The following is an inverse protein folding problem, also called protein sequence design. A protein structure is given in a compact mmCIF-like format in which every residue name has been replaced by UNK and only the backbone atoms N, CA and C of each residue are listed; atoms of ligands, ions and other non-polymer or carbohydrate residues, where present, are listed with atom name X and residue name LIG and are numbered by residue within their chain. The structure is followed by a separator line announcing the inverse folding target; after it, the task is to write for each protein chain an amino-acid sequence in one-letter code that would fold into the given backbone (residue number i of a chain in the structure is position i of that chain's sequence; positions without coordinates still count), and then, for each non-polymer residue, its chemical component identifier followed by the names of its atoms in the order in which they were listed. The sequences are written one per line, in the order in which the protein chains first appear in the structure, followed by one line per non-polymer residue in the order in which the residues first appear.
data_IF_386886980306
#
_entry.id   IF_386886980306
#
_cell.length_a   1.000
_cell.length_b   1.000
_cell.length_c   1.000
_cell.angle_alpha   90.00
_cell.angle_beta   90.00
_cell.angle_gamma   90.00
#
_symmetry.space_group_name_H-M   'P 1'
#
loop_
_entity.id
_entity.type
_entity.pdbx_description
1 polymer ?
#
# COMPACT_ATOMS: atom_id res chain seq x y z
N UNK A 1 -23.90 6.38 14.85
CA UNK A 1 -22.68 6.64 14.64
C UNK A 1 -22.16 5.48 16.01
N UNK A 2 -22.83 5.31 17.10
CA UNK A 2 -21.82 4.00 18.05
C UNK A 2 -21.91 2.77 17.54
N UNK A 3 -22.85 2.26 16.49
CA UNK A 3 -22.09 1.23 15.62
C UNK A 3 -21.44 1.01 14.61
N UNK A 4 -20.30 2.22 14.40
CA UNK A 4 -19.25 2.00 13.38
C UNK A 4 -17.93 1.60 14.50
N UNK A 5 -17.58 0.36 13.55
CA UNK A 5 -16.57 -0.47 13.68
C UNK A 5 -15.14 0.46 13.65
N UNK A 6 -15.36 1.46 13.23
CA UNK A 6 -14.33 2.17 12.88
C UNK A 6 -14.51 3.58 13.52
N UNK A 7 -13.13 4.12 14.26
CA UNK A 7 -12.99 5.28 14.69
C UNK A 7 -12.16 6.35 13.90
N UNK A 8 -13.22 7.08 13.24
CA UNK A 8 -13.17 8.31 12.58
C UNK A 8 -12.86 10.00 13.28
N UNK A 9 -13.00 9.89 14.76
CA UNK A 9 -12.77 10.73 15.21
C UNK A 9 -13.25 12.52 14.57
N UNK A 10 -14.25 11.75 14.40
CA UNK A 10 -15.83 12.73 13.49
C UNK A 10 -15.23 14.49 14.53
N UNK A 11 -15.39 14.64 15.81
CA UNK A 11 -15.56 15.79 16.81
C UNK A 11 -13.99 16.48 16.42
N UNK A 12 -12.72 16.08 16.24
CA UNK A 12 -11.63 16.61 15.97
C UNK A 12 -11.63 16.71 14.84
N UNK A 13 -12.22 15.89 13.82
CA UNK A 13 -12.39 16.70 12.47
C UNK A 13 -13.45 17.75 12.15
N UNK A 14 -14.53 17.73 13.01
CA UNK A 14 -15.20 19.21 12.88
C UNK A 14 -14.11 20.40 13.61
N UNK A 15 -13.64 20.32 14.11
CA UNK A 15 -12.99 21.08 14.63
C UNK A 15 -11.21 21.81 13.79
N UNK A 16 -10.96 20.83 13.33
CA UNK A 16 -9.80 20.77 12.45
C UNK A 16 -10.30 21.74 11.03
N UNK A 17 -11.55 21.47 10.70
CA UNK A 17 -12.08 21.41 9.55
C UNK A 17 -12.36 23.28 9.71
N UNK A 18 -13.46 23.31 11.31
CA UNK A 18 -13.69 24.73 11.42
C UNK A 18 -12.48 25.96 11.61
N UNK A 19 -10.95 25.14 12.00
CA UNK A 19 -10.60 26.21 12.04
C UNK A 19 -9.74 26.91 10.84
N UNK A 20 -9.74 25.77 9.79
CA UNK A 20 -9.60 26.00 8.86
C UNK A 20 -10.24 27.05 7.78
N UNK A 21 -11.69 26.81 8.55
CA UNK A 21 -12.86 27.65 7.16
C UNK A 21 -12.99 27.95 6.22
N UNK A 22 -13.23 26.19 5.22
CA UNK A 22 -13.05 25.95 4.43
C UNK A 22 -14.31 26.73 3.45
N UNK A 23 -14.96 27.27 2.59
CA UNK A 23 -16.46 26.90 1.82
C UNK A 23 -16.84 26.00 0.93
N UNK A 24 -15.58 25.23 0.92
CA UNK A 24 -16.48 24.16 0.10
C UNK A 24 -14.91 22.61 0.83
N UNK A 25 -15.35 21.46 0.44
CA UNK A 25 -14.32 20.39 1.15
C UNK A 25 -14.76 19.24 0.02
N UNK A 26 -13.73 17.97 -0.09
CA UNK A 26 -13.77 16.90 -0.88
C UNK A 26 -13.61 15.87 0.39
N UNK A 27 -14.84 15.19 0.53
CA UNK A 27 -14.53 13.85 0.88
C UNK A 27 -14.12 12.95 0.25
N UNK A 28 -13.15 11.80 0.62
CA UNK A 28 -12.39 11.02 -0.48
C UNK A 28 -12.26 9.64 0.66
N UNK A 29 -12.31 8.52 0.42
CA UNK A 29 -12.92 7.66 1.19
C UNK A 29 -11.95 6.02 -0.12
N UNK A 30 -11.35 5.38 0.68
CA UNK A 30 -11.53 4.21 0.19
C UNK A 30 -12.89 3.07 0.08
N UNK A 31 -12.72 2.30 -0.98
CA UNK A 31 -13.73 1.82 -1.15
C UNK A 31 -14.54 0.88 -0.27
N UNK A 32 -13.52 0.38 0.68
CA UNK A 32 -14.71 0.38 2.17
C UNK A 32 -15.08 0.93 2.96
N UNK A 33 -14.76 2.32 2.61
CA UNK A 33 -15.37 3.39 3.78
C UNK A 33 -16.43 4.21 2.97
N UNK A 34 -16.65 3.93 1.32
CA UNK A 34 -17.75 4.58 1.35
C UNK A 34 -19.07 4.19 1.45
N UNK A 35 -19.33 3.16 2.13
CA UNK A 35 -20.79 2.96 2.64
C UNK A 35 -20.65 3.86 3.95
N UNK A 36 -20.07 5.03 4.71
CA UNK A 36 -19.79 5.52 5.21
C UNK A 36 -20.02 6.64 5.10
N UNK A 37 -19.75 7.23 3.93
CA UNK A 37 -19.74 8.63 3.19
C UNK A 37 -20.99 9.25 3.34
N UNK A 38 -21.85 8.99 3.18
CA UNK A 38 -23.14 9.68 3.62
C UNK A 38 -23.63 10.05 4.77
N UNK A 39 -23.61 9.24 5.79
CA UNK A 39 -23.34 9.53 7.24
C UNK A 39 -22.36 10.68 7.73
N UNK A 40 -21.11 10.17 7.75
CA UNK A 40 -19.84 11.08 7.52
C UNK A 40 -20.84 12.83 7.06
N UNK A 41 -21.07 12.92 6.07
CA UNK A 41 -21.13 13.86 4.69
C UNK A 41 -22.15 14.29 6.11
N UNK A 42 -23.58 13.95 6.44
CA UNK A 42 -24.41 14.24 7.54
C UNK A 42 -24.22 14.89 9.07
N UNK A 43 -22.97 14.25 9.23
CA UNK A 43 -23.07 14.30 10.58
C UNK A 43 -21.94 15.80 10.41
N UNK A 44 -21.18 15.96 9.41
CA UNK A 44 -20.70 17.48 8.80
C UNK A 44 -21.40 18.70 8.94
N UNK A 45 -22.26 18.13 8.33
CA UNK A 45 -23.33 19.30 7.84
C UNK A 45 -24.06 20.06 8.93
N UNK A 46 -24.04 18.64 10.12
CA UNK A 46 -24.88 19.26 11.30
C UNK A 46 -24.16 20.43 11.86
N UNK A 47 -22.96 20.74 11.87
CA UNK A 47 -21.69 21.28 12.63
C UNK A 47 -21.19 22.53 11.67
N UNK A 48 -21.09 21.98 10.08
CA UNK A 48 -19.84 22.98 9.22
C UNK A 48 -21.11 23.60 8.07
N UNK A 49 -22.51 24.39 8.70
CA UNK A 49 -23.48 25.09 7.89
C UNK A 49 -23.49 25.44 6.80
N UNK A 50 -22.24 26.38 6.36
CA UNK A 50 -21.94 26.96 5.73
C UNK A 50 -20.95 26.41 4.40
N UNK A 51 -20.49 25.04 4.63
CA UNK A 51 -19.56 24.36 3.84
C UNK A 51 -20.13 23.54 3.26
N UNK A 52 -19.67 23.64 1.54
CA UNK A 52 -20.34 22.67 0.84
C UNK A 52 -19.64 21.39 -0.02
N UNK A 53 -19.98 20.17 0.93
CA UNK A 53 -19.90 19.15 0.69
C UNK A 53 -19.69 18.34 -0.43
N UNK A 54 -18.44 17.66 -1.08
CA UNK A 54 -18.45 17.37 -2.39
C UNK A 54 -18.10 15.44 -1.95
N UNK A 55 -18.58 14.93 -2.71
CA UNK A 55 -18.01 12.83 -2.00
C UNK A 55 -17.41 12.80 -3.27
N UNK A 56 -16.60 12.37 -2.72
CA UNK A 56 -15.91 11.68 -4.17
C UNK A 56 -16.58 9.88 -4.48
N UNK A 57 -16.57 10.04 -5.86
CA UNK A 57 -17.01 8.45 -6.19
C UNK A 57 -15.73 7.72 -6.83
N UNK A 58 -14.76 8.09 -7.34
CA UNK A 58 -13.35 7.67 -7.83
C UNK A 58 -13.13 6.55 -6.61
N UNK A 59 -12.70 5.28 -7.04
CA UNK A 59 -11.72 4.30 -6.55
C UNK A 59 -10.47 5.32 -5.42
N UNK A 60 -10.44 4.94 -4.78
CA UNK A 60 -8.90 5.91 -3.68
C UNK A 60 -8.16 4.49 -3.18
N UNK A 61 -7.15 4.44 -3.29
CA UNK A 61 -6.33 3.04 -3.16
C UNK A 61 -5.27 3.62 -1.94
N UNK A 62 -5.19 4.65 -1.55
CA UNK A 62 -4.25 4.81 -0.65
C UNK A 62 -4.05 6.45 -0.33
N UNK A 63 -2.93 6.79 0.68
CA UNK A 63 -2.74 8.21 0.57
C UNK A 63 -1.87 8.52 -0.90
N UNK A 64 -1.57 7.97 -1.57
CA UNK A 64 -1.06 8.09 -2.71
C UNK A 64 -2.10 8.51 -3.98
N UNK A 65 -2.92 8.26 -3.64
CA UNK A 65 -4.06 9.09 -4.15
C UNK A 65 -4.74 10.29 -4.48
N UNK A 66 -4.72 11.09 -3.75
CA UNK A 66 -4.80 12.35 -3.35
C UNK A 66 -5.81 13.03 -4.55
N UNK A 67 -6.99 13.32 -4.15
CA UNK A 67 -8.30 14.19 -5.38
C UNK A 67 -7.81 15.64 -5.49
N UNK A 68 -6.46 15.91 -5.67
CA UNK A 68 -5.55 17.40 -5.89
C UNK A 68 -6.42 17.88 -6.84
N UNK A 69 -6.50 17.34 -8.39
CA UNK A 69 -6.97 17.99 -9.37
C UNK A 69 -8.65 17.81 -9.53
N UNK A 70 -8.75 17.12 -9.07
CA UNK A 70 -10.36 17.24 -8.55
C UNK A 70 -10.94 18.60 -7.48
N UNK A 71 -10.09 18.81 -7.11
CA UNK A 71 -10.33 19.63 -5.78
C UNK A 71 -10.44 21.40 -7.05
N UNK A 72 -8.97 21.33 -7.60
CA UNK A 72 -8.70 22.37 -8.59
C UNK A 72 -9.94 22.87 -9.11
N UNK A 73 -10.59 21.95 -9.81
CA UNK A 73 -11.61 21.97 -11.18
C UNK A 73 -12.66 22.14 -10.56
N UNK A 74 -13.24 21.55 -8.98
CA UNK A 74 -14.45 21.73 -8.17
C UNK A 74 -14.55 23.59 -7.05
N UNK A 75 -13.36 23.89 -7.37
CA UNK A 75 -13.03 24.68 -6.44
C UNK A 75 -13.66 24.61 -5.01
N UNK A 76 -12.62 23.31 -4.48
CA UNK A 76 -12.73 23.07 -3.17
C UNK A 76 -11.08 23.09 -2.66
N UNK A 77 -11.87 23.78 -1.54
CA UNK A 77 -10.61 24.54 -0.60
C UNK A 77 -9.86 23.58 0.50
N UNK A 78 -10.63 22.62 0.62
CA UNK A 78 -9.93 21.35 1.22
C UNK A 78 -10.28 19.81 1.02
N UNK A 79 -9.10 18.94 1.00
CA UNK A 79 -9.93 17.54 0.73
C UNK A 79 -9.59 16.44 2.33
N UNK A 80 -10.25 16.41 2.84
CA UNK A 80 -10.57 15.62 4.18
C UNK A 80 -10.20 13.96 3.28
N UNK A 81 -9.33 13.19 3.17
CA UNK A 81 -9.18 11.78 2.95
C UNK A 81 -9.13 10.80 4.01
N UNK A 82 -9.88 9.86 4.07
CA UNK A 82 -10.09 8.81 5.09
C UNK A 82 -9.01 7.31 4.80
N UNK A 83 -8.96 6.54 5.90
CA UNK A 83 -8.50 5.32 5.32
C UNK A 83 -6.62 5.56 5.58
N UNK A 84 -6.52 6.37 5.60
CA UNK A 84 -5.02 5.93 4.77
C UNK A 84 -4.14 7.73 5.60
N UNK A 85 -2.88 7.08 5.62
CA UNK A 85 -1.58 8.32 6.16
C UNK A 85 -1.10 9.03 5.21
N UNK A 86 -0.75 10.55 5.19
CA UNK A 86 -0.08 10.94 4.77
C UNK A 86 0.79 10.54 3.36
N UNK A 87 1.43 10.44 2.08
CA UNK A 87 1.97 9.73 1.75
C UNK A 87 2.92 11.21 0.69
N UNK A 88 4.38 10.88 1.07
CA UNK A 88 5.67 11.66 0.86
C UNK A 88 5.43 12.83 -0.38
N UNK A 89 5.03 11.79 -1.37
CA UNK A 89 4.46 12.18 -3.19
C UNK A 89 3.57 12.98 -3.12
N UNK A 90 3.02 12.62 -2.95
CA UNK A 90 1.17 13.25 -2.75
C UNK A 90 1.23 14.53 -1.90
N UNK A 91 1.80 14.26 -0.86
CA UNK A 91 2.17 15.45 -0.05
C UNK A 91 2.87 16.67 -0.49
N UNK A 92 3.99 16.34 -1.02
CA UNK A 92 5.08 17.72 -1.87
C UNK A 92 3.80 17.73 -2.60
N UNK A 93 2.80 17.25 -3.75
CA UNK A 93 2.09 18.05 -5.08
C UNK A 93 0.53 18.58 -3.94
N UNK A 94 0.42 18.22 -2.92
CA UNK A 94 -0.48 19.28 -2.24
C UNK A 94 -0.19 20.30 -1.91
N UNK A 95 1.09 20.73 -1.10
CA UNK A 95 2.16 21.61 -0.94
C UNK A 95 1.71 22.81 -2.34
N UNK A 96 2.66 22.18 -3.30
CA UNK A 96 2.52 22.55 -4.11
C UNK A 96 1.80 23.57 -4.90
N UNK A 97 0.41 22.63 -5.07
CA UNK A 97 -0.84 23.10 -5.39
C UNK A 97 -1.85 23.81 -4.40
N UNK A 98 -1.28 24.12 -3.34
CA UNK A 98 -1.74 24.64 -2.21
C UNK A 98 -3.39 24.24 -2.39
N UNK A 99 -3.25 22.60 -2.34
CA UNK A 99 -4.66 21.78 -1.63
C UNK A 99 -4.36 21.41 -0.09
N UNK A 100 -4.76 22.03 0.72
CA UNK A 100 -4.75 21.36 2.12
C UNK A 100 -5.66 19.80 1.84
N UNK A 101 -5.02 18.65 2.98
CA UNK A 101 -5.44 17.52 2.95
C UNK A 101 -5.60 17.56 4.64
N UNK A 102 -6.54 16.62 5.16
CA UNK A 102 -6.88 15.86 6.72
C UNK A 102 -6.80 14.52 5.87
N UNK A 103 -5.91 14.29 6.76
CA UNK A 103 -6.17 12.60 6.82
C UNK A 103 -6.65 12.09 8.25
N UNK A 104 -7.75 11.04 7.79
CA UNK A 104 -8.53 10.81 8.79
C UNK A 104 -7.98 8.84 8.68
N UNK A 105 -7.84 8.37 9.60
CA UNK A 105 -7.12 7.34 9.57
C UNK A 105 -8.22 5.84 9.76
N UNK A 106 -9.11 6.48 10.20
CA UNK A 106 -9.96 5.05 10.50
C UNK A 106 -9.82 4.18 11.25
N UNK A 107 -8.90 4.41 12.64
CA UNK A 107 -8.42 3.43 13.57
C UNK A 107 -9.82 2.11 13.56
N UNK A 108 -9.70 0.41 13.28
CA UNK A 108 -10.57 -0.28 14.11
C UNK A 108 -10.81 -0.20 15.75
N UNK A 109 -12.07 -0.32 15.81
CA UNK A 109 -12.04 -0.24 17.35
C UNK A 109 -12.09 -1.63 18.22
N UNK A 110 -12.14 -2.85 17.20
CA UNK A 110 -12.05 -4.02 18.30
C UNK A 110 -10.78 -4.69 18.06
N UNK A 111 -10.67 -5.16 19.42
CA UNK A 111 -9.19 -5.67 19.67
C UNK A 111 -9.37 -7.21 19.13
N UNK A 112 -7.88 -7.86 19.29
CA UNK A 112 -8.48 -9.16 18.59
C UNK A 112 -8.15 -10.45 19.98
N UNK A 113 -9.30 -11.57 19.54
CA UNK A 113 -9.78 -12.30 20.70
C UNK A 113 -8.56 -12.85 20.75
N UNK A 114 -8.81 -13.49 22.66
CA UNK A 114 -7.46 -14.46 23.03
C UNK A 114 -7.50 -15.82 22.15
N UNK A 115 -8.40 -15.78 21.67
CA UNK A 115 -7.71 -17.07 20.23
C UNK A 115 -6.83 -17.15 19.60
N UNK A 116 -7.24 -15.53 18.66
CA UNK A 116 -5.96 -15.35 17.85
C UNK A 116 -4.82 -15.35 18.22
N UNK A 117 -4.25 -14.68 19.57
CA UNK A 117 -3.55 -14.54 20.30
C UNK A 117 -2.72 -15.66 20.85
N UNK A 118 -3.34 -16.83 21.31
CA UNK A 118 -2.95 -17.87 21.23
C UNK A 118 -2.92 -19.48 19.81
N UNK A 119 -3.22 -18.72 19.10
CA UNK A 119 -2.92 -19.27 17.65
C UNK A 119 -2.21 -18.84 17.18
N UNK A 120 -1.61 -17.23 17.76
CA UNK A 120 -0.36 -16.75 17.16
C UNK A 120 0.67 -17.37 17.94
N UNK A 121 0.56 -17.48 19.09
CA UNK A 121 1.53 -18.17 20.00
C UNK A 121 1.91 -19.30 19.18
N UNK A 122 0.88 -20.52 18.78
CA UNK A 122 1.58 -21.99 18.42
C UNK A 122 1.66 -21.76 17.28
N UNK A 123 1.76 -20.94 16.09
CA UNK A 123 2.39 -21.13 14.50
C UNK A 123 3.61 -20.30 15.09
N UNK A 124 4.07 -19.29 16.15
CA UNK A 124 5.48 -18.64 15.93
C UNK A 124 6.27 -20.39 16.79
N UNK A 125 5.74 -20.69 17.74
CA UNK A 125 6.66 -22.19 18.26
C UNK A 125 7.04 -23.04 17.31
N UNK A 126 5.86 -23.49 16.82
CA UNK A 126 5.84 -24.27 15.45
C UNK A 126 6.92 -24.03 14.68
N UNK A 127 7.09 -22.98 13.99
CA UNK A 127 8.27 -22.33 13.48
C UNK A 127 10.01 -21.67 14.14
N UNK A 128 9.82 -22.32 15.28
CA UNK A 128 11.10 -21.89 15.98
C UNK A 128 11.06 -20.73 16.29
N UNK A 129 9.88 -19.25 16.07
CA UNK A 129 10.25 -18.00 15.88
C UNK A 129 10.12 -17.24 17.22
N UNK A 130 11.04 -16.32 17.86
CA UNK A 130 11.17 -16.13 19.24
C UNK A 130 11.56 -14.79 19.27
N UNK A 131 11.49 -13.70 18.23
CA UNK A 131 11.75 -12.21 18.11
C UNK A 131 11.30 -11.99 16.82
N UNK A 132 9.33 -11.91 16.93
CA UNK A 132 8.69 -11.74 15.50
C UNK A 132 8.58 -9.73 15.26
N UNK A 133 9.20 -9.54 14.59
CA UNK A 133 8.87 -8.35 14.09
C UNK A 133 7.19 -7.91 14.06
N UNK A 134 6.64 -7.02 14.37
CA UNK A 134 4.92 -7.06 14.55
C UNK A 134 4.57 -5.55 13.83
N UNK A 135 4.05 -5.71 12.34
CA UNK A 135 3.57 -4.80 11.44
C UNK A 135 2.18 -4.68 10.99
N UNK A 136 1.02 -3.99 10.68
CA UNK A 136 0.08 -3.70 10.25
C UNK A 136 0.10 -2.64 9.57
N UNK A 137 -1.50 -2.04 8.89
CA UNK A 137 -1.73 -1.06 8.21
C UNK A 137 -2.33 -0.30 9.40
N UNK A 138 -2.72 1.27 8.89
CA UNK A 138 -3.04 1.73 9.59
C UNK A 138 -4.63 1.69 10.55
N UNK A 139 -5.23 0.84 9.82
CA UNK A 139 -6.77 0.92 10.79
C UNK A 139 -6.12 0.08 12.21
N UNK A 140 -4.95 -0.79 12.20
CA UNK A 140 -4.84 -1.91 12.89
C UNK A 140 -3.54 -1.83 14.01
N UNK A 141 -2.98 -0.50 13.48
CA UNK A 141 -1.33 -0.27 14.57
C UNK A 141 -1.79 -0.34 15.68
N UNK A 142 -3.00 0.07 16.45
CA UNK A 142 -3.31 -0.20 17.60
C UNK A 142 -3.18 -1.88 18.03
N UNK A 143 -3.21 -2.67 17.48
CA UNK A 143 -3.90 -4.09 17.43
C UNK A 143 -1.87 -4.87 18.20
N UNK A 144 -1.14 -4.08 17.62
CA UNK A 144 0.65 -4.69 17.56
C UNK A 144 0.99 -4.53 19.00
N UNK A 145 0.24 -3.53 19.95
CA UNK A 145 0.74 -3.17 21.38
C UNK A 145 0.14 -4.73 22.42
N UNK A 146 -0.99 -5.07 22.38
CA UNK A 146 -1.63 -6.06 22.57
C UNK A 146 -1.18 -7.25 22.21
N UNK A 147 -0.52 -7.65 20.47
CA UNK A 147 0.13 -8.52 20.64
C UNK A 147 1.31 -8.85 21.24
N UNK A 148 2.08 -7.43 21.34
CA UNK A 148 3.33 -7.52 21.79
C UNK A 148 3.75 -7.84 22.99
N UNK A 149 2.36 -7.44 24.03
CA UNK A 149 2.32 -7.40 25.88
C UNK A 149 2.47 -9.15 25.85
N UNK A 150 1.31 -9.39 25.19
CA UNK A 150 0.91 -10.74 25.10
C UNK A 150 1.82 -11.74 24.85
N UNK A 151 3.16 -11.57 23.84
CA UNK A 151 4.11 -12.48 23.36
C UNK A 151 5.05 -12.44 24.64
N UNK A 152 5.16 -10.86 24.94
CA UNK A 152 6.43 -11.04 25.72
C UNK A 152 6.36 -11.73 27.33
N UNK A 153 5.12 -11.26 27.65
CA UNK A 153 5.07 -12.23 28.99
C UNK A 153 4.87 -13.77 29.16
N UNK A 154 5.31 -14.09 27.44
CA UNK A 154 5.20 -15.55 27.58
C UNK A 154 6.68 -15.53 26.56
N UNK A 155 7.77 -14.92 26.99
CA UNK A 155 9.15 -15.48 26.64
C UNK A 155 9.22 -14.89 25.44
N UNK A 156 8.24 -14.40 24.10
CA UNK A 156 8.63 -13.84 23.17
C UNK A 156 8.60 -12.91 22.91
N UNK A 157 10.01 -12.27 22.23
CA UNK A 157 10.49 -10.62 22.06
C UNK A 157 9.84 -9.95 21.41
N UNK A 158 9.03 -9.86 21.50
CA UNK A 158 8.08 -8.97 19.90
C UNK A 158 8.82 -7.65 19.97
N UNK A 159 8.95 -7.43 18.57
CA UNK A 159 9.85 -6.21 18.36
C UNK A 159 7.89 -5.44 17.45
N UNK A 160 8.11 -3.82 17.78
CA UNK A 160 7.16 -3.05 17.22
C UNK A 160 7.95 -2.26 16.35
N UNK A 161 8.78 -2.12 14.71
CA UNK A 161 10.08 -1.84 14.27
C UNK A 161 9.37 0.17 14.11
N UNK A 162 10.08 0.40 14.15
CA UNK A 162 10.36 2.37 14.09
C UNK A 162 9.45 2.50 12.18
N UNK A 163 8.87 3.24 12.04
CA UNK A 163 8.67 4.28 10.23
C UNK A 163 9.32 5.25 10.63
N UNK A 164 10.43 5.53 9.46
CA UNK A 164 10.48 6.82 9.13
C UNK A 164 9.31 8.14 9.18
N UNK A 165 8.59 7.62 8.78
CA UNK A 165 7.53 8.41 7.66
C UNK A 165 5.88 8.61 8.34
N UNK A 166 5.91 6.95 9.13
CA UNK A 166 4.68 6.66 9.45
C UNK A 166 4.64 6.32 11.01
N UNK A 167 3.33 5.69 11.58
CA UNK A 167 2.96 4.99 12.71
C UNK A 167 4.17 3.59 12.75
N UNK A 168 4.47 3.74 14.37
CA UNK A 168 5.46 2.40 14.90
C UNK A 168 4.51 1.15 13.96
N UNK A 169 5.38 0.21 13.51
CA UNK A 169 4.95 -0.67 12.58
C UNK A 169 3.78 -0.58 11.97
N UNK A 170 3.30 0.70 10.99
CA UNK A 170 2.81 0.43 10.12
C UNK A 170 3.69 0.50 9.23
N UNK A 171 2.72 -0.30 8.20
CA UNK A 171 3.40 -0.65 6.46
C UNK A 171 2.22 -0.47 5.60
N UNK A 172 2.88 0.13 4.14
CA UNK A 172 1.59 0.04 2.95
C UNK A 172 2.16 -0.69 2.01
N UNK A 173 1.49 -0.81 0.94
CA UNK A 173 1.98 -1.59 -0.12
C UNK A 173 3.44 -1.57 -0.89
N UNK A 174 3.89 -0.33 -1.20
CA UNK A 174 5.07 0.07 -1.72
C UNK A 174 6.26 0.56 -0.42
N UNK A 175 5.79 0.52 0.95
CA UNK A 175 7.04 0.84 1.91
C UNK A 175 7.39 -0.22 2.91
N UNK A 176 8.54 -0.95 2.69
CA UNK A 176 8.33 -2.16 4.04
C UNK A 176 9.94 -1.73 4.74
N UNK A 177 9.84 -0.52 4.66
CA UNK A 177 10.85 -0.02 5.38
C UNK A 177 11.07 0.03 6.65
N UNK A 178 10.24 -0.18 7.71
CA UNK A 178 10.47 -0.84 9.14
C UNK A 178 11.16 -2.04 9.47
N UNK A 179 10.77 -2.80 8.50
CA UNK A 179 10.88 -4.46 8.49
C UNK A 179 12.80 -4.75 8.04
N UNK A 180 12.63 -3.58 7.26
CA UNK A 180 14.06 -3.32 6.35
C UNK A 180 15.12 -2.38 7.32
N UNK A 181 14.74 -1.91 7.99
CA UNK A 181 15.43 -0.65 9.16
C UNK A 181 15.90 -1.79 10.26
N UNK A 182 14.60 -2.35 10.84
CA UNK A 182 14.98 -3.48 11.93
C UNK A 182 15.71 -4.35 11.57
N UNK A 183 17.10 -4.33 12.49
CA UNK A 183 17.39 -5.62 12.42
C UNK A 183 17.70 -7.01 12.99
N UNK A 184 17.16 -7.43 14.17
CA UNK A 184 16.96 -8.21 15.23
C UNK A 184 15.83 -8.84 15.45
N UNK A 185 15.19 -9.09 14.32
CA UNK A 185 14.28 -10.25 14.67
C UNK A 185 14.19 -12.02 13.59
N UNK A 186 13.69 -12.49 13.95
CA UNK A 186 13.34 -13.77 12.99
C UNK A 186 12.27 -14.34 11.94
N UNK A 187 11.12 -13.46 12.24
CA UNK A 187 10.17 -13.81 11.85
C UNK A 187 9.17 -12.61 11.76
N UNK A 188 8.34 -12.44 10.70
CA UNK A 188 7.00 -10.99 10.61
C UNK A 188 5.45 -11.34 11.17
N UNK A 189 5.42 -10.65 12.05
CA UNK A 189 3.78 -10.76 12.14
C UNK A 189 2.82 -9.55 11.31
N UNK A 190 1.80 -9.82 10.71
CA UNK A 190 1.60 -9.09 9.87
C UNK A 190 -0.22 -8.82 10.40
N UNK A 191 -0.73 -7.76 10.82
CA UNK A 191 -1.85 -7.60 11.37
C UNK A 191 -2.57 -6.67 9.75
N UNK A 192 -3.61 -7.34 9.14
CA UNK A 192 -4.65 -7.26 8.13
C UNK A 192 -5.36 -7.86 7.69
N UNK A 193 -6.23 -7.27 6.68
CA UNK A 193 -7.36 -8.06 6.23
C UNK A 193 -7.17 -8.47 4.71
N UNK A 194 -6.58 -8.06 4.59
CA UNK A 194 -6.00 -8.50 2.90
C UNK A 194 -4.73 -9.36 3.27
N UNK A 195 -4.33 -10.60 2.48
CA UNK A 195 -3.35 -10.69 2.36
C UNK A 195 -2.06 -10.28 1.90
N UNK A 196 -1.98 -9.44 0.52
CA UNK A 196 -1.09 -8.81 0.55
C UNK A 196 -0.43 -7.73 1.08
N UNK A 197 -0.41 -7.33 2.40
CA UNK A 197 0.81 -6.95 2.93
C UNK A 197 1.48 -8.06 3.72
N UNK A 198 0.82 -8.86 4.26
CA UNK A 198 2.02 -10.39 4.62
C UNK A 198 2.62 -10.80 3.50
N UNK A 199 2.65 -10.79 2.18
CA UNK A 199 2.75 -11.18 1.15
C UNK A 199 4.05 -10.61 0.83
N UNK A 200 3.87 -9.00 0.24
CA UNK A 200 4.97 -8.28 0.34
C UNK A 200 5.82 -8.00 0.94
N UNK A 201 5.51 -8.37 2.74
CA UNK A 201 6.52 -8.54 3.81
C UNK A 201 7.53 -9.25 3.67
N UNK A 202 7.09 -10.49 3.64
CA UNK A 202 7.70 -11.82 3.45
C UNK A 202 8.00 -11.90 2.00
N UNK A 203 8.01 -11.20 0.77
CA UNK A 203 8.89 -11.03 -0.27
C UNK A 203 10.32 -10.14 0.45
N UNK A 204 9.93 -9.22 1.11
CA UNK A 204 11.10 -7.91 1.22
C UNK A 204 12.09 -8.75 2.30
N UNK A 205 11.36 -9.08 2.89
CA UNK A 205 12.31 -9.55 4.62
C UNK A 205 12.79 -11.11 4.12
N UNK A 206 12.31 -11.97 3.18
CA UNK A 206 12.56 -13.33 3.13
C UNK A 206 12.16 -14.47 4.34
N UNK A 207 11.62 -13.82 5.56
CA UNK A 207 11.65 -14.68 6.68
C UNK A 207 10.03 -15.08 6.79
N UNK A 208 10.42 -15.82 7.60
CA UNK A 208 9.08 -16.26 7.90
C UNK A 208 7.64 -15.50 8.43
N UNK A 209 6.24 -15.66 7.85
CA UNK A 209 5.45 -14.85 7.90
C UNK A 209 4.14 -15.09 7.96
N UNK A 210 3.58 -14.71 9.54
CA UNK A 210 2.59 -14.95 9.69
C UNK A 210 1.60 -13.53 9.74
N UNK A 211 0.58 -14.03 9.18
CA UNK A 211 -0.81 -13.45 8.45
C UNK A 211 -2.09 -13.81 9.70
N UNK A 212 -2.10 -12.17 10.67
CA UNK A 212 -3.61 -12.56 11.71
C UNK A 212 -4.41 -11.34 10.50
N UNK A 213 -5.81 -11.83 10.02
CA UNK A 213 -6.74 -10.96 10.25
C UNK A 213 -7.58 -10.39 11.43
N UNK A 214 -7.46 -9.15 11.79
CA UNK A 214 -8.39 -8.47 12.90
C UNK A 214 -10.14 -8.39 12.53
N UNK A 215 -10.48 -8.94 11.24
CA UNK A 215 -12.08 -9.11 11.08
C UNK A 215 -12.49 -10.64 11.67
N UNK A 216 -11.71 -11.38 11.43
CA UNK A 216 -12.16 -13.12 11.24
C UNK A 216 -11.31 -13.88 12.64
N UNK A 217 -10.23 -13.50 12.76
CA UNK A 217 -9.51 -13.96 13.71
C UNK A 217 -8.77 -14.41 13.65
N UNK A 218 -8.47 -15.56 12.02
CA UNK A 218 -7.52 -16.14 11.60
C UNK A 218 -6.43 -15.69 11.83
N UNK A 219 -5.11 -16.89 12.25
CA UNK A 219 -4.36 -17.04 12.04
C UNK A 219 -3.77 -17.64 11.01
N UNK A 220 -2.54 -17.11 10.18
CA UNK A 220 -2.13 -17.98 9.52
C UNK A 220 -0.73 -18.20 8.90
N UNK A 221 -0.32 -18.34 8.62
CA UNK A 221 1.59 -19.14 8.57
C UNK A 221 1.75 -18.97 7.16
N UNK A 222 1.94 -17.76 6.20
CA UNK A 222 1.75 -17.45 4.90
C UNK A 222 3.29 -17.93 4.13
N UNK A 223 4.05 -18.26 4.63
CA UNK A 223 5.62 -18.51 4.17
C UNK A 223 6.00 -19.09 2.88
N UNK A 224 4.66 -20.31 2.66
CA UNK A 224 4.97 -20.92 1.52
C UNK A 224 3.76 -19.97 0.90
N UNK A 225 3.47 -19.72 0.41
CA UNK A 225 2.35 -18.68 0.13
C UNK A 225 3.61 -17.82 -1.04
N UNK A 226 4.25 -16.94 -0.08
CA UNK A 226 5.61 -15.66 -0.39
C UNK A 226 6.38 -16.59 -1.08
N UNK A 227 7.00 -18.49 -0.96
CA UNK A 227 7.78 -18.75 -1.79
C UNK A 227 6.95 -19.16 -3.14
N UNK A 228 6.01 -19.36 -2.87
CA UNK A 228 4.92 -19.80 -4.73
C UNK A 228 4.94 -18.24 -5.06
N UNK A 229 4.64 -17.05 -5.02
CA UNK A 229 4.98 -15.80 -5.29
C UNK A 229 5.98 -15.34 -5.96
N UNK A 230 7.32 -15.67 -5.27
CA UNK A 230 8.38 -15.35 -5.49
C UNK A 230 8.97 -16.31 -6.91
N UNK A 231 8.81 -17.51 -6.32
CA UNK A 231 8.95 -18.43 -7.83
C UNK A 231 8.21 -18.33 -8.82
N UNK A 232 7.02 -17.74 -8.94
CA UNK A 232 6.13 -16.66 -10.45
C UNK A 232 7.37 -15.69 -10.75
N UNK A 233 7.69 -15.03 -10.01
CA UNK A 233 8.14 -13.61 -10.17
C UNK A 233 9.43 -13.83 -10.66
N UNK A 234 10.64 -15.01 -10.15
CA UNK A 234 11.58 -15.46 -10.82
C UNK A 234 11.63 -15.90 -12.22
N UNK A 235 10.67 -16.78 -12.01
CA UNK A 235 10.45 -16.84 -13.74
C UNK A 235 9.95 -15.83 -14.59
N UNK A 236 9.27 -14.82 -14.20
CA UNK A 236 8.59 -13.82 -15.16
C UNK A 236 9.93 -13.06 -15.43
N UNK A 237 10.79 -12.26 -14.51
CA UNK A 237 12.12 -12.05 -14.93
C UNK A 237 13.18 -12.93 -15.56
N UNK A 238 13.29 -14.46 -15.73
CA UNK A 238 13.29 -15.11 -16.64
C UNK A 238 13.12 -15.11 -18.23
N UNK A 239 12.23 -15.01 -18.24
CA UNK A 239 11.49 -14.87 -19.18
C UNK A 239 11.67 -13.72 -20.38
N UNK A 240 11.69 -12.62 -19.24
CA UNK A 240 12.30 -10.86 -19.71
C UNK A 240 13.75 -10.90 -20.14
N UNK A 241 14.23 -11.73 -19.45
CA UNK A 241 16.13 -11.11 -19.80
C UNK A 241 16.67 -11.22 -21.63
N UNK A 242 15.54 -12.16 -22.14
CA UNK A 242 15.71 -12.08 -23.83
C UNK A 242 14.92 -10.83 -24.55
N UNK A 243 14.22 -10.03 -23.56
CA UNK A 243 13.72 -8.85 -24.08
C UNK A 243 14.14 -7.55 -24.84
N UNK A 244 14.12 -7.48 -26.26
CA UNK A 244 14.66 -6.40 -26.86
C UNK A 244 14.00 -5.02 -26.77
N UNK A 245 12.85 -5.12 -26.66
CA UNK A 245 11.87 -3.79 -26.77
C UNK A 245 11.11 -4.50 -25.59
N UNK A 246 10.83 -2.99 -24.50
CA UNK A 246 10.08 -2.79 -23.31
C UNK A 246 9.44 -1.64 -23.11
N UNK A 247 7.94 -2.03 -22.86
CA UNK A 247 6.96 -1.14 -22.50
C UNK A 247 6.96 -0.71 -21.60
N UNK A 248 7.23 0.53 -21.15
CA UNK A 248 7.06 1.13 -20.10
C UNK A 248 5.93 2.02 -19.14
N UNK A 249 5.28 1.59 -18.42
CA UNK A 249 4.19 2.07 -18.37
C UNK A 249 4.25 3.16 -16.61
N UNK A 250 4.02 4.41 -17.41
CA UNK A 250 3.84 5.59 -16.24
C UNK A 250 2.53 5.80 -15.43
N UNK A 251 2.65 6.04 -13.88
CA UNK A 251 1.72 6.15 -13.54
C UNK A 251 1.61 7.42 -13.21
N UNK A 252 0.43 8.04 -13.69
CA UNK A 252 0.06 10.04 -13.93
C UNK A 252 -0.97 9.72 -12.52
N UNK A 253 -0.85 9.53 -11.75
CA UNK A 253 -1.83 9.14 -9.87
C UNK A 253 -0.62 10.32 -9.60
N UNK A 254 -1.40 11.02 -8.38
CA UNK A 254 -0.53 12.24 -7.72
C UNK A 254 0.74 11.74 -6.94
N UNK A 255 0.59 10.47 -6.40
CA UNK A 255 1.57 9.98 -5.81
C UNK A 255 2.52 8.38 -6.17
N UNK A 256 2.30 8.29 -7.35
CA UNK A 256 2.10 7.24 -8.53
C UNK A 256 3.25 7.74 -9.40
N UNK A 257 3.48 8.82 -9.63
CA UNK A 257 4.44 9.49 -10.66
C UNK A 257 6.20 9.57 -10.13
N UNK A 258 6.87 8.61 -11.42
CA UNK A 258 8.40 8.71 -10.64
C UNK A 258 9.41 8.63 -11.57
N UNK A 259 9.40 10.42 -11.85
CA UNK A 259 10.09 10.27 -12.76
C UNK A 259 11.56 10.04 -12.86
N UNK A 260 12.24 10.40 -11.19
CA UNK A 260 13.27 9.27 -11.54
C UNK A 260 13.87 8.06 -11.71
N UNK A 261 12.92 7.60 -11.13
CA UNK A 261 12.65 5.77 -11.53
C UNK A 261 12.53 5.35 -13.15
N UNK A 262 12.03 6.17 -14.02
CA UNK A 262 11.41 6.41 -15.31
C UNK A 262 12.83 6.76 -16.00
N UNK A 263 13.51 7.78 -16.08
CA UNK A 263 14.65 7.86 -16.53
C UNK A 263 15.70 7.04 -16.18
N UNK A 264 15.64 6.37 -15.09
CA UNK A 264 17.12 5.67 -14.38
C UNK A 264 16.64 4.24 -15.58
N UNK A 265 15.48 3.70 -15.99
CA UNK A 265 15.00 2.60 -16.73
C UNK A 265 15.08 3.11 -18.13
N UNK A 266 14.85 4.07 -18.79
CA UNK A 266 15.27 4.74 -20.14
C UNK A 266 16.20 4.42 -19.93
N UNK A 267 17.36 5.13 -19.12
CA UNK A 267 18.96 5.21 -19.52
C UNK A 267 19.71 3.97 -19.85
N UNK A 268 18.70 3.24 -19.20
CA UNK A 268 19.43 1.50 -18.93
C UNK A 268 19.07 0.39 -19.61
N UNK A 269 17.82 0.78 -20.57
CA UNK A 269 17.33 -0.31 -21.97
C UNK A 269 18.36 0.65 -22.34
N UNK A 270 18.74 1.72 -22.81
CA UNK A 270 19.54 2.40 -23.95
C UNK A 270 20.99 1.83 -23.96
N UNK A 271 21.22 2.34 -22.89
CA UNK A 271 22.84 1.99 -22.86
C UNK A 271 23.02 0.08 -22.82
N UNK A 272 21.70 -0.65 -22.60
CA UNK A 272 21.90 -2.26 -23.02
C UNK A 272 21.33 -2.19 -24.49
N UNK A 273 21.56 -1.39 -25.76
CA UNK A 273 21.13 -1.42 -26.79
C UNK A 273 19.92 -1.87 -26.96
N UNK A 274 18.89 -1.66 -26.07
CA UNK A 274 17.58 -2.26 -26.21
C UNK A 274 16.79 -1.13 -26.62
N UNK A 275 15.44 -1.07 -27.07
CA UNK A 275 14.64 -0.20 -27.39
C UNK A 275 13.29 -0.16 -26.35
N UNK A 276 12.49 1.33 -26.02
CA UNK A 276 11.52 1.09 -25.61
C UNK A 276 10.64 2.11 -26.34
N UNK A 277 9.13 1.89 -25.50
CA UNK A 277 8.16 2.57 -25.89
C UNK A 277 7.64 3.25 -24.34
N UNK A 278 7.44 4.37 -24.39
CA UNK A 278 6.22 4.97 -23.44
C UNK A 278 4.93 4.79 -23.03
N UNK A 279 4.12 4.35 -22.02
CA UNK A 279 2.89 5.09 -21.91
C UNK A 279 2.65 5.27 -20.91
N UNK A 280 1.14 5.54 -21.07
CA UNK A 280 0.81 6.54 -19.25
C UNK A 280 -1.04 6.23 -19.15
N UNK A 281 -0.89 6.05 -18.11
CA UNK A 281 -2.29 5.18 -17.02
C UNK A 281 -2.01 6.07 -15.79
N UNK A 282 -3.70 6.87 -15.61
CA UNK A 282 -4.09 7.10 -14.31
C UNK A 282 -4.70 5.53 -13.24
N UNK A 283 -4.96 4.58 -13.84
CA UNK A 283 -5.37 3.59 -13.56
C UNK A 283 -5.39 1.77 -14.69
N UNK A 284 -3.62 1.82 -14.33
CA UNK A 284 -3.97 0.32 -15.24
C UNK A 284 -4.57 -0.64 -14.60
N UNK A 285 -5.39 -1.26 -15.47
CA UNK A 285 -6.09 -2.84 -15.26
C UNK A 285 -5.31 -3.74 -16.83
N UNK A 286 -5.69 -5.06 -16.45
CA UNK A 286 -4.74 -5.94 -17.39
C UNK A 286 -5.85 -5.92 -18.65
N UNK A 287 -6.94 -5.72 -18.83
CA UNK A 287 -7.79 -4.76 -19.89
C UNK A 287 -6.80 -3.69 -20.58
N UNK A 288 -6.37 -2.80 -19.96
CA UNK A 288 -5.94 -1.68 -20.57
C UNK A 288 -4.82 -1.69 -20.97
N UNK A 289 -3.57 -2.67 -20.22
CA UNK A 289 -2.59 -3.35 -20.69
C UNK A 289 -2.91 -4.11 -21.93
N UNK A 290 -3.84 -4.84 -22.18
CA UNK A 290 -3.99 -5.95 -23.28
C UNK A 290 -4.18 -4.80 -24.65
N UNK A 291 -4.90 -3.62 -24.47
CA UNK A 291 -5.27 -2.71 -25.23
C UNK A 291 -3.91 -1.97 -26.06
N UNK A 292 -3.13 -1.83 -25.49
CA UNK A 292 -1.71 -1.48 -25.96
C UNK A 292 -1.09 -2.42 -26.04
N UNK A 293 -1.37 -3.76 -25.81
CA UNK A 293 0.11 -4.66 -26.41
C UNK A 293 -0.27 -4.41 -27.71
N UNK A 294 1.48 -4.67 -28.42
CA UNK A 294 1.58 -5.54 -29.42
C UNK A 294 2.72 -6.37 -29.64
N UNK A 295 2.66 -7.08 -30.84
CA UNK A 295 3.38 -8.34 -31.12
C UNK A 295 5.15 -7.69 -31.00
N UNK A 296 5.39 -6.61 -31.14
CA UNK A 296 7.16 -5.83 -31.12
C UNK A 296 7.21 -5.76 -29.77
N UNK A 297 6.14 -5.79 -28.87
CA UNK A 297 6.59 -5.39 -27.43
C UNK A 297 7.09 -7.01 -26.69
N UNK A 298 8.19 -6.73 -25.86
CA UNK A 298 8.58 -8.18 -25.50
C UNK A 298 8.34 -8.04 -24.00
N UNK A 299 8.29 -7.11 -23.37
CA UNK A 299 8.14 -7.23 -22.01
C UNK A 299 7.68 -5.66 -21.11
N UNK A 300 6.94 -5.47 -19.79
CA UNK A 300 6.51 -4.84 -19.40
C UNK A 300 7.15 -4.40 -18.28
N UNK A 301 7.10 -3.04 -17.74
CA UNK A 301 7.40 -2.64 -16.61
C UNK A 301 6.56 -1.82 -16.36
N UNK A 302 5.84 -1.37 -14.49
CA UNK A 302 5.03 -0.74 -14.65
C UNK A 302 5.34 0.17 -13.04
N UNK A 303 5.69 1.62 -13.58
CA UNK A 303 6.08 2.44 -12.44
C UNK A 303 5.92 3.03 -11.35
N UNK A 304 4.38 2.83 -11.76
CA UNK A 304 3.05 3.30 -10.79
C UNK A 304 3.21 2.21 -8.95
N UNK A 305 2.51 1.83 -8.90
CA UNK A 305 1.96 0.90 -7.74
C UNK A 305 2.74 -0.30 -7.80
N UNK A 306 3.70 -0.78 -7.46
CA UNK A 306 4.15 -1.90 -7.18
C UNK A 306 3.31 -3.30 -6.67
N UNK A 307 2.23 -3.08 -6.72
CA UNK A 307 0.99 -4.06 -6.72
C UNK A 307 0.40 -4.84 -8.08
N UNK A 308 0.61 -3.68 -9.18
CA UNK A 308 -0.21 -4.27 -9.99
C UNK A 308 0.59 -4.97 -10.83
N UNK A 309 1.87 -5.71 -10.90
CA UNK A 309 2.77 -6.34 -11.67
C UNK A 309 2.29 -7.49 -10.72
N UNK A 310 2.10 -7.78 -9.79
CA UNK A 310 2.53 -8.63 -8.45
C UNK A 310 1.04 -9.16 -8.18
N UNK A 311 0.20 -8.78 -7.86
CA UNK A 311 -1.25 -9.17 -7.64
C UNK A 311 -2.33 -9.12 -8.76
N UNK A 312 -1.98 -8.11 -9.34
CA UNK A 312 -3.38 -7.65 -10.44
C UNK A 312 -3.23 -8.63 -12.04
N UNK A 313 -1.71 -8.43 -12.24
CA UNK A 313 -1.57 -8.69 -13.59
C UNK A 313 -1.02 -10.70 -13.05
N UNK A 314 -0.41 -10.34 -12.46
CA UNK A 314 0.83 -11.90 -12.11
C UNK A 314 -0.39 -12.73 -11.64
N UNK A 315 -1.62 -12.79 -11.63
CA UNK A 315 -2.89 -13.66 -10.83
C UNK A 315 -3.39 -14.08 -11.82
N UNK A 316 -3.73 -13.30 -12.85
CA UNK A 316 -4.87 -13.19 -14.14
C UNK A 316 -4.23 -13.66 -15.59
N UNK A 317 -3.09 -13.46 -15.14
CA UNK A 317 -1.82 -14.78 -16.77
C UNK A 317 -1.57 -13.41 -17.52
N UNK A 318 -1.57 -12.24 -17.62
CA UNK A 318 -0.82 -11.67 -19.10
C UNK A 318 -0.15 -12.58 -19.67
N UNK A 319 -0.04 -12.04 -20.91
CA UNK A 319 0.31 -12.90 -21.71
C UNK A 319 1.81 -12.83 -21.81
N UNK A 320 2.22 -11.58 -21.92
CA UNK A 320 4.04 -11.31 -21.50
C UNK A 320 4.38 -10.89 -20.08
N UNK A 321 5.61 -11.14 -19.88
CA UNK A 321 5.95 -10.87 -18.92
C UNK A 321 5.86 -9.07 -18.55
N UNK A 322 5.10 -9.05 -17.03
CA UNK A 322 5.25 -7.60 -16.22
C UNK A 322 5.79 -7.49 -15.07
N UNK A 323 6.54 -6.84 -14.89
CA UNK A 323 7.71 -6.72 -13.98
C UNK A 323 7.43 -5.30 -13.82
N UNK A 324 7.99 -5.28 -12.00
CA UNK A 324 8.00 -3.93 -11.19
C UNK A 324 9.61 -3.31 -11.55
N UNK A 325 9.64 -2.17 -10.92
CA UNK A 325 11.08 -1.67 -11.37
C UNK A 325 12.13 -2.17 -10.96
N UNK A 326 11.89 -2.90 -9.48
CA UNK A 326 12.97 -3.22 -8.97
C UNK A 326 13.30 -4.83 -9.97
N UNK A 327 12.67 -5.14 -10.29
CA UNK A 327 12.49 -6.59 -10.99
C UNK A 327 13.33 -6.14 -12.62
N UNK A 328 13.05 -5.15 -13.27
CA UNK A 328 13.47 -4.99 -13.99
C UNK A 328 14.94 -4.64 -14.09
N UNK A 329 15.30 -3.76 -13.18
CA UNK A 329 16.35 -3.18 -12.96
C UNK A 329 17.45 -4.60 -12.32
N UNK A 330 16.97 -5.89 -12.21
CA UNK A 330 17.52 -6.98 -11.05
C UNK A 330 17.92 -7.86 -13.02
N UNK A 331 16.95 -7.31 -13.85
CA UNK A 331 17.32 -8.08 -15.41
C UNK A 331 18.10 -7.72 -15.75
N UNK A 332 17.64 -6.45 -15.94
CA UNK A 332 18.93 -5.45 -17.32
C UNK A 332 20.27 -5.22 -17.12
N UNK A 333 20.20 -5.40 -15.33
CA UNK A 333 21.87 -5.14 -14.52
C UNK A 333 22.34 -6.66 -14.39
N UNK A 334 21.71 -7.75 -15.03
CA UNK A 334 22.22 -9.42 -14.30
C UNK A 334 22.11 -9.24 -12.93
N UNK A 335 21.67 -8.89 -12.18
CA UNK A 335 21.80 -8.84 -10.38
C UNK A 335 20.52 -9.54 -9.95
N UNK A 336 20.58 -10.98 -9.52
CA UNK A 336 19.22 -11.72 -9.45
C UNK A 336 19.43 -12.27 -8.04
N UNK A 337 20.52 -12.01 -6.99
CA UNK A 337 21.01 -12.70 -5.80
C UNK A 337 19.49 -12.14 -4.79
N UNK A 338 19.16 -10.88 -4.93
CA UNK A 338 17.91 -10.11 -4.04
C UNK A 338 17.57 -9.65 -4.58
N UNK A 339 16.09 -10.62 -4.05
CA UNK A 339 14.76 -9.30 -4.31
C UNK A 339 14.84 -7.90 -4.23
N UNK A 340 14.18 -7.65 -5.73
CA UNK A 340 13.76 -5.96 -4.91
C UNK A 340 12.51 -6.06 -5.26
N UNK A 341 11.56 -5.18 -4.94
CA UNK A 341 10.11 -4.93 -5.19
C UNK A 341 10.53 -3.43 -6.20
N UNK A 342 10.90 -2.37 -5.74
CA UNK A 342 11.35 -0.90 -6.31
C UNK A 342 12.65 -1.13 -7.04
#
# INVERSE_FOLDING_TARGET
METLDYDFNLPDLVSKISNLNPKSIILQFPDGFKLFSIAIADYLKNYLKDVKIYISAESTWGGCDIAIEEAKMLGAELIVHFGHTPYSLAEYKSILEKVPVIYVPGKFKKELSKSSLISLLFELNKIGASKPALVSTIQHVDALKQIRDFLNERGISATIPKSPLMEEGQIVGCDYSPLINEKNYDSVVVVSGGYFHAFGAGLMTMKPTIKIDPYTDKVENVTENVKKILKKRYATMERSKSAEVWGIIIGTRTGQYRPITIRALESLIKNKGKKYYLFFSKSLTINELRNIDQPKIDAYVVTSCPRIPIDDISEKEFEKPVLTPGEAFMVLKGELERYRLL
#
